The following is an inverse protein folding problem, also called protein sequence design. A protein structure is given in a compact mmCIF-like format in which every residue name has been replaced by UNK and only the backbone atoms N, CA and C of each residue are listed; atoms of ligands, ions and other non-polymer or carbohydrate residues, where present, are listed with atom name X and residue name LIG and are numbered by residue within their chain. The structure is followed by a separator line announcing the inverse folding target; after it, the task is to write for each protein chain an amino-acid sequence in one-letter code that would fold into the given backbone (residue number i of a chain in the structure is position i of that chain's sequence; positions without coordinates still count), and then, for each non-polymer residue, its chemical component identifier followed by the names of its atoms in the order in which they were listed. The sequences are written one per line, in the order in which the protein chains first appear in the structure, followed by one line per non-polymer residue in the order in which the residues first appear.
data_IF_073346519058
#
_entry.id   IF_073346519058
#
_cell.length_a   1.000
_cell.length_b   1.000
_cell.length_c   1.000
_cell.angle_alpha   90.00
_cell.angle_beta   90.00
_cell.angle_gamma   90.00
#
_symmetry.space_group_name_H-M   'P 1'
#
loop_
_entity.id
_entity.type
_entity.pdbx_description
1 polymer ?
#
# COMPACT_ATOMS: atom_id res chain seq x y z
N UNK A 1 56.48 18.94 -8.18
CA UNK A 1 56.04 18.00 -7.16
C UNK A 1 54.70 18.44 -6.88
N UNK A 2 54.05 19.51 -6.28
CA UNK A 2 53.47 19.47 -5.81
C UNK A 2 51.58 20.24 -6.99
N UNK A 3 52.07 19.51 -7.94
CA UNK A 3 50.24 19.80 -8.73
C UNK A 3 50.42 18.38 -8.65
N UNK A 4 50.97 17.11 -9.09
CA UNK A 4 50.08 15.76 -8.74
C UNK A 4 49.44 14.90 -8.24
N UNK A 5 49.89 16.05 -6.43
CA UNK A 5 49.20 15.39 -5.41
C UNK A 5 47.59 16.05 -5.46
N UNK A 6 47.26 17.38 -6.12
CA UNK A 6 46.34 17.86 -6.67
C UNK A 6 45.07 17.01 -7.34
N UNK A 7 46.09 16.66 -8.63
CA UNK A 7 45.29 15.85 -9.57
C UNK A 7 44.98 14.16 -8.88
N UNK A 8 45.34 13.92 -7.63
CA UNK A 8 45.47 12.58 -7.53
C UNK A 8 44.30 12.82 -6.74
N UNK A 9 43.92 13.98 -5.99
CA UNK A 9 42.78 14.05 -4.90
C UNK A 9 41.64 14.48 -5.94
N UNK A 10 41.71 15.23 -6.67
CA UNK A 10 40.28 14.98 -7.79
C UNK A 10 39.67 13.96 -8.43
N UNK A 11 40.48 12.81 -8.45
CA UNK A 11 40.35 11.35 -9.10
C UNK A 11 39.18 9.94 -8.03
N UNK A 12 39.56 10.63 -6.53
CA UNK A 12 38.63 10.16 -5.51
C UNK A 12 37.74 10.35 -4.93
N UNK A 13 37.34 11.48 -6.13
CA UNK A 13 35.45 11.94 -5.47
C UNK A 13 34.56 10.64 -5.96
N UNK A 14 34.17 9.64 -5.13
CA UNK A 14 33.10 9.14 -5.50
C UNK A 14 31.87 10.05 -6.23
N UNK A 15 31.42 9.54 -7.12
CA UNK A 15 30.58 10.42 -7.82
C UNK A 15 29.39 10.32 -7.10
N UNK A 16 28.80 11.36 -6.57
CA UNK A 16 27.62 11.40 -5.58
C UNK A 16 26.50 10.63 -6.88
N UNK A 17 26.64 9.74 -6.93
CA UNK A 17 25.20 9.00 -7.24
C UNK A 17 24.03 9.74 -6.38
N UNK A 18 23.39 10.69 -7.15
CA UNK A 18 22.07 11.66 -6.78
C UNK A 18 21.19 10.03 -5.79
N UNK A 19 21.31 10.36 -4.53
CA UNK A 19 20.30 9.31 -4.08
C UNK A 19 18.76 9.07 -4.51
N UNK A 20 18.49 8.50 -5.37
CA UNK A 20 17.21 8.85 -6.05
C UNK A 20 16.30 8.72 -4.95
N UNK A 21 14.97 9.16 -5.11
CA UNK A 21 14.40 9.00 -3.37
C UNK A 21 13.69 8.35 -3.65
N UNK A 22 13.72 7.67 -2.71
CA UNK A 22 12.70 6.15 -2.21
C UNK A 22 11.17 6.39 -1.76
N UNK A 23 10.41 5.79 -2.51
CA UNK A 23 9.39 6.09 -2.06
C UNK A 23 8.78 4.58 -1.51
N UNK A 24 8.70 3.74 -0.24
CA UNK A 24 8.42 2.32 0.29
C UNK A 24 6.67 2.95 0.59
N UNK A 25 5.74 1.93 -0.49
CA UNK A 25 4.83 1.87 -0.53
C UNK A 25 4.76 0.43 1.03
N UNK A 26 3.64 0.45 2.08
CA UNK A 26 3.27 -1.30 2.28
C UNK A 26 1.81 -1.40 1.88
N UNK A 27 1.86 -2.56 1.44
CA UNK A 27 0.69 -3.82 1.66
C UNK A 27 0.39 -4.10 3.24
N UNK A 28 -1.20 -4.09 3.25
CA UNK A 28 -1.53 -4.73 4.58
C UNK A 28 -2.72 -5.63 4.17
N UNK A 29 -2.75 -6.86 4.61
CA UNK A 29 -4.20 -7.83 4.47
C UNK A 29 -3.96 -8.46 4.81
N UNK A 30 -5.50 -9.46 4.71
CA UNK A 30 -5.61 -10.68 5.84
C UNK A 30 -4.80 -12.05 4.96
N UNK A 31 -4.40 -12.71 5.72
CA UNK A 31 -3.63 -14.23 4.95
C UNK A 31 -4.85 -14.87 4.97
N UNK A 32 -4.94 -15.40 3.61
CA UNK A 32 -5.92 -16.20 3.42
C UNK A 32 -7.42 -15.57 3.33
N UNK A 33 -7.99 -14.35 2.74
CA UNK A 33 -9.31 -13.59 2.99
C UNK A 33 -10.06 -14.36 2.59
N UNK A 34 -10.96 -14.44 3.01
CA UNK A 34 -12.35 -15.05 2.08
C UNK A 34 -12.96 -14.50 1.16
N UNK A 35 -12.81 -12.58 1.32
CA UNK A 35 -13.28 -12.26 0.30
C UNK A 35 -13.20 -12.59 -1.39
N UNK A 36 -11.87 -13.00 -1.09
CA UNK A 36 -10.76 -13.60 -2.90
C UNK A 36 -10.41 -15.00 -2.77
N UNK A 37 -11.54 -15.89 -1.81
CA UNK A 37 -11.42 -17.09 -2.09
C UNK A 37 -12.50 -17.63 -3.65
N UNK A 38 -11.78 -18.88 -4.12
CA UNK A 38 -12.20 -19.61 -5.22
C UNK A 38 -14.02 -19.89 -4.45
N UNK A 39 -14.63 -19.15 -5.63
CA UNK A 39 -16.32 -19.22 -5.40
C UNK A 39 -16.88 -20.48 -6.50
N UNK A 40 -17.27 -21.27 -6.24
CA UNK A 40 -17.90 -22.76 -6.49
C UNK A 40 -19.32 -22.77 -6.63
N UNK A 41 -19.97 -23.39 -7.46
CA UNK A 41 -21.74 -24.28 -7.30
C UNK A 41 -21.30 -25.15 -6.60
N UNK A 42 -22.58 -25.83 -6.78
CA UNK A 42 -22.95 -27.00 -6.15
C UNK A 42 -22.59 -27.76 -6.85
N UNK A 43 -22.55 -27.66 -8.32
CA UNK A 43 -22.58 -28.52 -9.60
C UNK A 43 -20.38 -28.11 -9.71
N UNK A 44 -19.66 -27.94 -8.56
CA UNK A 44 -18.37 -27.56 -8.81
C UNK A 44 -17.91 -26.87 -9.79
N UNK A 45 -18.65 -26.51 -10.57
CA UNK A 45 -18.26 -25.03 -11.51
C UNK A 45 -18.11 -24.00 -10.78
N UNK A 46 -17.17 -23.01 -11.34
CA UNK A 46 -16.35 -22.36 -10.84
C UNK A 46 -16.67 -21.15 -11.68
N UNK A 47 -17.93 -20.28 -10.54
CA UNK A 47 -18.36 -18.94 -10.33
C UNK A 47 -17.32 -17.93 -10.79
N UNK A 48 -15.77 -18.09 -9.71
CA UNK A 48 -15.23 -16.66 -9.51
C UNK A 48 -13.64 -17.57 -9.36
N UNK A 49 -12.81 -16.66 -9.99
CA UNK A 49 -11.42 -17.39 -9.95
C UNK A 49 -11.43 -16.91 -8.75
N UNK A 50 -9.83 -17.29 -8.20
CA UNK A 50 -9.51 -16.62 -7.01
C UNK A 50 -8.41 -15.59 -7.55
N UNK A 51 -8.31 -14.67 -7.03
CA UNK A 51 -7.72 -12.87 -7.40
C UNK A 51 -6.81 -12.58 -6.16
N UNK A 52 -5.28 -12.62 -6.78
CA UNK A 52 -4.84 -11.48 -6.18
C UNK A 52 -4.81 -10.28 -5.67
N UNK A 53 -5.41 -9.09 -4.87
CA UNK A 53 -5.06 -7.73 -4.89
C UNK A 53 -3.49 -7.30 -4.94
N UNK A 54 -3.08 -8.65 -4.74
CA UNK A 54 -1.44 -7.88 -5.03
C UNK A 54 -0.83 -7.53 -6.42
N UNK A 55 -1.45 -8.98 -6.65
CA UNK A 55 -0.79 -8.67 -8.54
C UNK A 55 -1.25 -7.52 -9.17
N UNK A 56 -2.56 -6.97 -8.66
CA UNK A 56 -2.73 -5.57 -9.10
C UNK A 56 -1.94 -4.40 -8.85
N UNK A 57 -1.58 -4.15 -7.42
CA UNK A 57 -0.44 -3.41 -7.26
C UNK A 57 0.75 -3.67 -7.57
N UNK A 58 1.12 -4.97 -7.79
CA UNK A 58 2.84 -5.20 -8.23
C UNK A 58 2.95 -4.82 -9.59
N UNK A 59 1.58 -4.48 -10.34
CA UNK A 59 1.52 -4.20 -11.83
C UNK A 59 1.55 -2.70 -12.17
N UNK A 60 0.79 -1.97 -10.91
CA UNK A 60 1.08 -0.78 -10.36
C UNK A 60 2.72 -0.29 -10.64
N UNK A 61 3.10 -0.60 -9.81
CA UNK A 61 4.05 -0.67 -9.27
C UNK A 61 5.53 -0.61 -10.45
N UNK A 62 5.21 -1.80 -11.49
CA UNK A 62 5.86 -1.88 -12.66
C UNK A 62 5.51 -0.59 -14.08
N UNK A 63 4.31 -0.22 -13.87
CA UNK A 63 4.03 0.70 -14.88
C UNK A 63 4.55 2.46 -14.21
N UNK A 64 4.54 1.87 -12.71
CA UNK A 64 5.08 3.24 -11.99
C UNK A 64 6.67 3.73 -12.40
N UNK A 65 7.39 2.58 -12.83
CA UNK A 65 8.43 2.86 -13.12
C UNK A 65 8.92 4.37 -13.95
N UNK A 66 8.22 4.14 -15.14
CA UNK A 66 7.73 5.35 -16.09
C UNK A 66 7.84 6.49 -15.46
N UNK A 67 6.89 7.00 -14.44
CA UNK A 67 6.76 8.09 -13.65
C UNK A 67 7.71 8.26 -12.95
N UNK A 68 8.51 7.10 -12.15
CA UNK A 68 9.45 7.20 -11.15
C UNK A 68 11.14 7.42 -12.18
N UNK A 69 10.55 7.38 -13.41
CA UNK A 69 12.14 7.66 -14.61
C UNK A 69 12.00 9.48 -14.29
N UNK A 70 11.04 9.81 -15.00
CA UNK A 70 11.01 11.08 -14.80
C UNK A 70 10.85 11.90 -14.00
N UNK A 71 10.39 11.81 -12.80
CA UNK A 71 10.41 12.02 -11.56
C UNK A 71 12.12 12.07 -10.94
N UNK A 72 13.25 11.63 -11.33
CA UNK A 72 13.79 10.98 -10.45
C UNK A 72 13.88 10.11 -9.08
N UNK A 73 12.72 9.14 -8.86
CA UNK A 73 12.00 8.88 -7.58
C UNK A 73 12.32 7.03 -8.08
N UNK A 74 12.49 6.22 -6.81
CA UNK A 74 11.89 4.74 -6.93
C UNK A 74 10.86 4.45 -6.23
N UNK A 75 10.06 3.37 -7.03
CA UNK A 75 9.08 3.27 -5.65
C UNK A 75 8.68 1.69 -5.51
N UNK A 76 8.85 1.00 -4.28
CA UNK A 76 8.96 -0.23 -3.82
C UNK A 76 7.59 -0.44 -3.63
N UNK A 77 7.06 -2.08 -3.35
CA UNK A 77 6.00 -2.13 -2.29
C UNK A 77 6.34 -3.31 -1.60
N UNK A 78 5.80 -3.11 -0.08
CA UNK A 78 6.49 -4.43 0.89
C UNK A 78 5.50 -4.83 1.25
N UNK A 79 4.78 -6.27 1.04
CA UNK A 79 3.67 -6.76 1.39
C UNK A 79 3.49 -7.78 2.73
N UNK A 80 2.77 -7.31 3.32
CA UNK A 80 1.99 -7.79 4.48
C UNK A 80 0.92 -8.81 4.98
N UNK A 81 0.86 -10.18 5.10
CA UNK A 81 -0.45 -10.04 5.23
C UNK A 81 -0.28 -11.03 6.48
N UNK A 82 -1.67 -11.23 7.54
CA UNK A 82 -1.61 -11.42 8.67
C UNK A 82 -2.57 -12.01 9.33
N UNK A 83 -2.92 -13.06 9.75
CA UNK A 83 -4.01 -13.40 10.15
C UNK A 83 -4.94 -12.43 11.13
N UNK A 84 -4.01 -12.27 11.99
CA UNK A 84 -4.57 -11.59 13.49
C UNK A 84 -4.46 -9.69 13.46
N UNK A 85 -5.38 -9.29 14.39
CA UNK A 85 -4.91 -7.63 14.61
C UNK A 85 -3.65 -7.58 14.63
N UNK A 86 -3.33 -8.17 15.86
CA UNK A 86 -1.55 -8.05 16.52
C UNK A 86 -0.66 -7.99 15.63
N UNK A 87 -0.49 -9.31 14.39
CA UNK A 87 0.27 -9.43 13.92
C UNK A 87 0.33 -8.11 12.52
N UNK A 88 -1.09 -7.81 12.45
CA UNK A 88 -1.04 -6.87 11.58
C UNK A 88 -0.65 -5.63 11.99
N UNK A 89 -0.60 -5.19 13.23
CA UNK A 89 0.22 -4.03 13.75
C UNK A 89 1.49 -3.99 13.41
N UNK A 90 1.69 -5.04 14.18
CA UNK A 90 3.30 -5.56 14.29
C UNK A 90 3.93 -5.15 13.14
N UNK A 91 3.29 -5.88 11.87
CA UNK A 91 3.77 -5.94 10.22
C UNK A 91 3.88 -4.72 10.10
N UNK A 92 2.82 -3.83 10.47
CA UNK A 92 2.81 -2.19 10.02
C UNK A 92 3.92 -1.28 10.86
N UNK A 93 4.23 -1.52 12.27
CA UNK A 93 5.47 -1.07 12.79
C UNK A 93 6.81 -1.50 11.92
N UNK A 94 6.71 -2.76 11.62
CA UNK A 94 7.94 -2.94 10.89
C UNK A 94 7.99 -2.06 9.68
N UNK A 95 7.10 -2.14 8.76
CA UNK A 95 7.40 -1.36 7.55
C UNK A 95 7.64 0.45 7.95
N UNK A 96 6.37 0.51 8.48
CA UNK A 96 6.77 2.06 8.84
C UNK A 96 8.21 2.37 9.66
N UNK A 97 8.47 1.86 10.37
CA UNK A 97 10.28 1.97 11.21
C UNK A 97 10.88 1.82 10.58
N UNK A 98 11.42 0.12 9.97
CA UNK A 98 12.72 0.02 9.29
C UNK A 98 12.53 0.15 7.41
N UNK A 99 11.28 0.28 7.41
CA UNK A 99 11.41 0.71 5.34
C UNK A 99 10.96 1.89 5.56
N UNK A 100 10.59 2.93 6.36
CA UNK A 100 10.62 4.21 6.40
C UNK A 100 9.21 4.32 5.51
N UNK A 101 8.31 3.40 5.13
CA UNK A 101 7.09 3.70 4.32
C UNK A 101 5.71 4.12 5.00
N UNK A 102 5.29 5.32 4.06
CA UNK A 102 4.25 6.53 4.68
C UNK A 102 3.14 6.45 4.15
N UNK A 103 3.10 5.47 2.88
CA UNK A 103 1.68 5.21 2.15
C UNK A 103 1.02 3.97 2.16
N UNK A 104 0.32 3.34 2.73
CA UNK A 104 0.14 2.13 2.90
C UNK A 104 -0.87 1.50 1.91
N UNK A 105 -1.36 0.67 1.24
CA UNK A 105 -2.94 -0.16 0.50
C UNK A 105 -2.86 -0.78 1.88
N UNK A 106 -4.08 -0.57 2.30
CA UNK A 106 -4.81 -1.14 3.24
C UNK A 106 -6.61 -2.37 2.89
N UNK A 107 -5.62 -3.97 2.88
CA UNK A 107 -6.96 -4.59 2.00
C UNK A 107 -7.38 -5.04 3.32
N UNK A 108 -8.49 -4.48 4.23
CA UNK A 108 -9.17 -4.91 5.44
C UNK A 108 -10.78 -5.30 5.38
N UNK A 109 -11.24 -6.38 5.74
CA UNK A 109 -12.99 -5.40 6.15
C UNK A 109 -13.29 -4.41 6.90
N UNK A 110 -13.76 -3.70 7.37
CA UNK A 110 -14.85 -2.68 7.40
C UNK A 110 -14.39 -2.36 8.88
N UNK A 111 -14.61 -3.53 9.53
CA UNK A 111 -14.72 -3.75 11.05
C UNK A 111 -13.16 -4.01 11.58
N UNK A 112 -12.43 -4.68 10.92
CA UNK A 112 -11.38 -4.57 11.25
C UNK A 112 -10.53 -2.90 10.80
N UNK A 113 -10.58 -2.78 9.58
CA UNK A 113 -10.17 -1.39 9.16
C UNK A 113 -10.48 -0.08 9.95
N UNK A 114 -11.46 0.34 10.50
CA UNK A 114 -12.17 1.27 11.79
C UNK A 114 -11.20 1.34 12.52
N UNK A 115 -10.98 0.40 13.45
CA UNK A 115 -10.24 0.43 14.66
C UNK A 115 -8.77 0.84 14.29
N UNK A 116 -8.45 -0.11 13.14
CA UNK A 116 -6.68 -0.17 12.82
C UNK A 116 -6.46 1.62 12.38
N UNK A 117 -7.19 1.90 11.19
CA UNK A 117 -6.93 3.68 11.20
C UNK A 117 -7.38 4.37 12.21
N UNK A 118 -8.28 4.61 12.94
CA UNK A 118 -8.17 4.78 14.42
C UNK A 118 -6.78 5.26 15.13
N UNK A 119 -6.04 4.14 15.34
CA UNK A 119 -5.32 3.74 16.03
C UNK A 119 -4.19 4.46 15.54
N UNK A 120 -3.60 4.67 14.35
CA UNK A 120 -2.99 5.79 13.51
C UNK A 120 -3.05 6.50 13.37
N UNK A 121 -4.49 7.52 13.32
CA UNK A 121 -5.01 8.54 12.89
C UNK A 121 -3.64 9.89 13.61
N UNK A 122 -2.96 10.01 14.50
CA UNK A 122 -1.64 10.82 14.97
C UNK A 122 -0.42 10.37 14.65
N UNK A 123 -0.19 9.74 13.76
CA UNK A 123 1.21 8.79 13.02
C UNK A 123 0.85 9.64 11.76
N UNK A 124 1.81 10.21 11.38
CA UNK A 124 2.22 10.47 9.70
C UNK A 124 2.45 9.60 8.96
N UNK A 125 1.18 9.02 8.09
CA UNK A 125 1.00 8.23 7.70
C UNK A 125 -0.25 8.59 6.86
N UNK A 126 -0.71 7.80 5.56
CA UNK A 126 -1.83 8.03 4.53
C UNK A 126 -1.63 6.34 4.62
N UNK A 127 -3.17 6.00 4.46
CA UNK A 127 -3.93 4.54 4.26
C UNK A 127 -4.80 4.90 3.35
N UNK A 128 -4.75 3.74 2.06
CA UNK A 128 -5.46 3.52 1.18
C UNK A 128 -6.77 2.68 1.70
N UNK A 129 -7.71 2.69 1.64
CA UNK A 129 -8.75 1.99 1.42
C UNK A 129 -9.12 1.17 0.10
N UNK A 130 -8.49 -0.06 -0.08
CA UNK A 130 -8.85 -0.62 -1.19
C UNK A 130 -10.25 -1.70 -1.57
N UNK A 131 -10.73 -1.53 -0.27
CA UNK A 131 -11.68 -3.05 -0.52
C UNK A 131 -12.71 -2.95 0.80
N UNK A 132 -12.64 -2.06 1.44
CA UNK A 132 -13.85 -1.85 2.50
C UNK A 132 -15.10 -1.09 1.94
N UNK A 133 -16.59 -1.33 1.38
CA UNK A 133 -17.58 -0.67 1.08
C UNK A 133 -18.03 -0.03 2.13
N UNK A 134 -17.91 0.00 3.61
CA UNK A 134 -18.62 0.19 4.51
C UNK A 134 -19.32 2.09 4.84
N UNK A 135 -20.68 2.27 4.56
CA UNK A 135 -20.84 4.16 4.56
C UNK A 135 -20.40 4.17 5.48
N UNK A 136 -20.21 3.81 6.99
CA UNK A 136 -19.83 4.46 8.16
C UNK A 136 -18.34 4.66 7.98
N UNK A 137 -17.34 3.92 7.00
CA UNK A 137 -16.08 4.66 7.16
C UNK A 137 -15.88 6.16 6.69
N UNK A 138 -17.15 6.86 5.81
CA UNK A 138 -17.01 8.21 5.48
C UNK A 138 -18.01 8.63 6.14
N UNK A 139 -18.55 8.29 7.45
CA UNK A 139 -19.52 9.32 8.22
C UNK A 139 -18.89 9.05 9.67
N UNK A 140 -20.08 8.44 10.62
CA UNK A 140 -19.83 7.80 12.27
C UNK A 140 -18.19 7.41 12.66
N UNK A 141 -17.73 6.75 11.13
CA UNK A 141 -16.31 5.63 12.10
C UNK A 141 -15.20 6.38 10.70
N UNK A 142 -15.28 7.64 10.51
CA UNK A 142 -14.50 8.30 9.32
C UNK A 142 -12.93 8.74 10.39
N UNK A 143 -12.11 8.08 9.58
CA UNK A 143 -10.53 8.76 9.77
C UNK A 143 -9.60 9.42 8.89
N UNK A 144 -9.13 10.44 9.29
CA UNK A 144 -8.63 11.90 8.33
C UNK A 144 -7.28 11.00 7.66
N UNK A 145 -6.48 10.05 8.11
CA UNK A 145 -5.60 9.33 7.71
C UNK A 145 -6.08 8.10 6.66
N UNK A 146 -7.36 7.82 6.85
CA UNK A 146 -7.71 7.19 5.82
C UNK A 146 -8.25 7.09 4.30
N UNK A 147 -8.05 7.22 3.45
CA UNK A 147 -8.33 7.72 1.90
C UNK A 147 -9.04 6.59 1.11
N UNK A 148 -9.95 6.71 0.39
CA UNK A 148 -11.26 5.80 -0.04
C UNK A 148 -10.62 5.16 -1.75
N UNK A 149 -10.11 4.39 -1.78
CA UNK A 149 -10.30 3.98 -3.70
C UNK A 149 -10.98 3.48 -4.35
N UNK A 150 -12.08 2.69 -3.22
CA UNK A 150 -13.15 2.00 -3.67
C UNK A 150 -14.31 2.48 -3.20
N UNK A 151 -15.44 2.69 -3.82
CA UNK A 151 -16.60 3.36 -3.38
C UNK A 151 -17.32 2.88 -2.32
N UNK A 152 -17.70 2.98 -1.61
CA UNK A 152 -18.83 2.47 -0.69
C UNK A 152 -19.99 2.34 -0.93
N UNK A 153 -20.66 1.03 -0.59
CA UNK A 153 -22.43 0.91 -1.09
C UNK A 153 -23.43 1.81 -1.43
N UNK A 154 -23.71 3.37 -0.36
CA UNK A 154 -23.94 4.19 -1.28
C UNK A 154 -24.29 4.71 -2.55
N UNK A 155 -22.86 5.28 -2.72
CA UNK A 155 -22.17 5.39 -4.01
C UNK A 155 -22.21 4.48 -4.76
N UNK A 156 -22.46 3.31 -4.73
CA UNK A 156 -22.78 2.29 -5.51
C UNK A 156 -24.50 2.15 -6.16
N UNK A 157 -24.90 2.40 -5.34
CA UNK A 157 -26.61 2.41 -5.15
C UNK A 157 -26.98 3.88 -6.16
N UNK A 158 -26.11 5.25 -5.79
CA UNK A 158 -26.50 6.36 -6.24
C UNK A 158 -26.13 5.41 -7.89
N UNK A 159 -25.12 4.69 -8.39
CA UNK A 159 -24.75 4.70 -9.57
C UNK A 159 -26.01 3.92 -10.72
N UNK A 160 -26.18 2.99 -9.61
CA UNK A 160 -27.62 2.36 -10.26
C UNK A 160 -28.60 2.92 -10.47
N UNK A 161 -29.04 4.54 -9.78
CA UNK A 161 -30.09 5.05 -10.43
C UNK A 161 -30.19 5.83 -11.42
N UNK A 162 -28.95 6.10 -12.31
CA UNK A 162 -28.26 6.77 -13.39
C UNK A 162 -28.95 6.23 -14.25
#
# INVERSE_FOLDING_TARGET
MRLWLLLLLLLLMPGLAAAREEVTFGYLGLAKDPRYARLKTYANLVLRPAIDPVDGAMTAMRDARIVGRALEMTFSLEVARERDPEALRAAFERLYAERGARFFLVDLPGDLLAPFAAELRDRDVLLFNISAMDPELRGARCQANLLHVIPSRNQLMDGLGQ
#
